data_IF_956505470051
#
_entry.id   IF_956505470051
#
_cell.length_a   1.000
_cell.length_b   1.000
_cell.length_c   1.000
_cell.angle_alpha   90.00
_cell.angle_beta   90.00
_cell.angle_gamma   90.00
#
_symmetry.space_group_name_H-M   'P 1'
#
loop_
_entity.id
_entity.type
_entity.pdbx_description
1 polymer ?
#
# COMPACT_ATOMS: atom_id res chain seq x y z
N UNK A 1 -14.38 -0.85 -1.66
CA UNK A 1 -13.66 -1.76 -2.56
C UNK A 1 -12.24 -2.08 -1.67
N UNK A 2 -12.00 -3.26 -1.93
CA UNK A 2 -10.82 -4.16 -1.26
C UNK A 2 -9.88 -4.41 -1.76
N UNK A 3 -8.62 -4.16 -1.78
CA UNK A 3 -7.72 -5.13 -2.84
C UNK A 3 -7.72 -5.96 -3.17
N UNK A 4 -7.32 -6.97 -4.52
CA UNK A 4 -7.65 -8.08 -4.68
C UNK A 4 -6.36 -9.07 -4.31
N UNK A 5 -6.50 -10.21 -3.63
CA UNK A 5 -5.72 -11.02 -3.40
C UNK A 5 -4.31 -11.51 -4.68
N UNK A 6 -5.26 -11.32 -5.68
CA UNK A 6 -3.89 -11.26 -7.30
C UNK A 6 -3.08 -9.88 -6.85
N UNK A 7 -3.70 -8.59 -6.79
CA UNK A 7 -3.08 -7.22 -6.95
C UNK A 7 -1.89 -7.39 -5.29
N UNK A 8 -2.40 -7.95 -4.16
CA UNK A 8 -1.56 -8.06 -2.90
C UNK A 8 -0.27 -8.84 -3.41
N UNK A 9 -0.49 -10.21 -4.11
CA UNK A 9 0.83 -10.89 -4.05
C UNK A 9 1.87 -10.21 -5.56
N UNK A 10 1.18 -9.45 -6.52
CA UNK A 10 1.21 -8.72 -7.53
C UNK A 10 2.67 -7.54 -6.96
N UNK A 11 1.95 -6.66 -6.00
CA UNK A 11 2.77 -5.75 -5.17
C UNK A 11 3.85 -6.35 -4.17
N UNK A 12 3.91 -7.71 -3.04
CA UNK A 12 4.99 -8.16 -2.92
C UNK A 12 5.82 -8.50 -3.70
N UNK A 13 5.36 -9.08 -4.97
CA UNK A 13 6.50 -8.82 -5.98
C UNK A 13 7.18 -8.04 -6.68
N UNK A 14 6.67 -6.55 -6.85
CA UNK A 14 7.31 -5.85 -6.88
C UNK A 14 8.29 -5.14 -5.60
N UNK A 15 8.06 -5.18 -4.66
CA UNK A 15 8.28 -4.27 -3.52
C UNK A 15 9.30 -5.14 -2.46
N UNK A 16 9.01 -6.66 -2.69
CA UNK A 16 9.57 -7.08 -1.26
C UNK A 16 8.80 -7.43 -0.16
N UNK A 17 8.62 -8.26 0.91
CA UNK A 17 8.15 -8.66 2.08
C UNK A 17 7.76 -7.49 3.15
N UNK A 18 8.67 -6.57 2.87
CA UNK A 18 8.69 -5.50 4.48
C UNK A 18 8.46 -4.24 3.90
N UNK A 19 8.16 -3.79 2.30
CA UNK A 19 7.85 -3.12 1.80
C UNK A 19 6.02 -2.70 1.61
N UNK A 20 5.35 -3.89 2.68
CA UNK A 20 3.82 -3.98 2.30
C UNK A 20 3.27 -4.03 3.70
N UNK A 21 2.43 -2.84 4.19
CA UNK A 21 1.31 -2.94 5.38
C UNK A 21 0.16 -2.95 5.26
N UNK A 22 -0.37 -4.57 5.84
CA UNK A 22 -1.51 -5.32 5.74
C UNK A 22 -2.32 -5.10 7.30
N UNK A 23 -1.39 -4.90 8.59
CA UNK A 23 -1.71 -4.66 9.51
C UNK A 23 -2.90 -3.63 9.84
N UNK A 24 -3.96 -4.05 10.66
CA UNK A 24 -5.03 -3.14 11.01
C UNK A 24 -4.68 -2.03 11.24
N UNK A 25 -3.58 -1.95 12.66
CA UNK A 25 -3.28 -0.70 13.33
C UNK A 25 -2.30 0.08 12.71
N UNK A 26 -1.36 -0.38 11.89
CA UNK A 26 -0.15 0.71 10.70
C UNK A 26 -0.82 1.66 10.15
N UNK A 27 -2.02 0.88 9.14
CA UNK A 27 -2.65 1.37 8.02
C UNK A 27 -3.91 2.59 8.84
N UNK A 28 -4.15 2.21 10.06
CA UNK A 28 -4.43 3.35 10.98
C UNK A 28 -3.66 5.09 10.84
N UNK A 29 -2.67 4.58 10.94
CA UNK A 29 -1.50 5.71 10.66
C UNK A 29 -1.59 6.54 9.51
N UNK A 30 -1.97 5.92 8.35
CA UNK A 30 -2.07 6.71 7.38
C UNK A 30 -3.64 6.70 6.43
N UNK A 31 -4.49 6.26 7.57
CA UNK A 31 -5.89 6.45 7.41
C UNK A 31 -6.10 8.28 7.48
N UNK A 32 -5.81 8.95 7.75
CA UNK A 32 -5.94 10.96 8.26
C UNK A 32 -4.60 11.56 8.30
N UNK A 33 -5.28 12.39 7.69
CA UNK A 33 -4.00 14.05 7.70
C UNK A 33 -4.96 14.86 8.19
N UNK A 34 -3.98 16.41 7.99
CA UNK A 34 -4.36 17.59 8.71
C UNK A 34 -5.54 17.82 8.15
N UNK A 35 -6.54 17.24 7.16
CA UNK A 35 -7.93 17.72 7.20
C UNK A 35 -9.03 17.02 8.05
N UNK A 36 -8.49 16.44 8.86
CA UNK A 36 -9.41 15.79 10.02
C UNK A 36 -10.39 15.24 9.54
N UNK A 37 -10.04 14.36 8.35
CA UNK A 37 -11.07 13.01 7.76
C UNK A 37 -10.34 12.09 8.09
N UNK A 38 -11.02 11.02 7.76
CA UNK A 38 -10.30 9.81 8.04
C UNK A 38 -10.95 8.80 6.61
N UNK A 39 -10.11 8.02 6.30
CA UNK A 39 -10.27 7.39 4.94
C UNK A 39 -9.29 5.68 5.46
N UNK A 40 -9.76 4.64 5.71
CA UNK A 40 -8.64 3.82 6.33
C UNK A 40 -8.14 3.05 4.94
N UNK A 41 -6.95 3.02 4.50
CA UNK A 41 -6.68 2.42 3.19
C UNK A 41 -6.56 0.88 3.49
N UNK A 42 -6.70 0.22 2.12
CA UNK A 42 -6.72 -1.37 2.06
C UNK A 42 -5.03 -1.50 2.63
N UNK A 43 -3.96 -0.95 2.05
CA UNK A 43 -2.49 -1.21 1.98
C UNK A 43 -2.21 0.00 1.99
N UNK A 44 -0.46 -0.25 2.75
CA UNK A 44 0.34 0.73 2.53
C UNK A 44 1.65 0.20 1.81
N UNK A 45 2.29 0.88 1.28
CA UNK A 45 3.40 0.37 0.42
C UNK A 45 4.25 1.57 0.49
N UNK A 46 5.60 0.60 0.56
CA UNK A 46 6.57 1.88 0.36
C UNK A 46 8.10 1.45 -0.43
N UNK A 47 7.23 2.44 -1.15
CA UNK A 47 8.77 2.05 -2.56
C UNK A 47 9.50 2.62 -2.24
N UNK A 48 10.94 2.15 -2.78
CA UNK A 48 12.34 2.58 -2.39
C UNK A 48 13.09 3.27 -3.79
N UNK A 49 12.52 2.42 -4.51
CA UNK A 49 12.67 3.01 -6.14
C UNK A 49 11.82 3.64 -7.28
N UNK A 50 12.45 4.45 -7.80
CA UNK A 50 11.13 4.97 -9.39
C UNK A 50 10.51 3.80 -10.02
N UNK A 51 11.40 2.81 -10.29
CA UNK A 51 10.75 1.85 -11.25
C UNK A 51 10.12 1.00 -10.71
N UNK A 52 9.94 0.49 -8.83
CA UNK A 52 8.68 0.21 -8.17
C UNK A 52 7.17 0.71 -8.16
N UNK A 53 7.76 2.02 -8.36
CA UNK A 53 6.57 3.64 -8.47
C UNK A 53 5.90 2.92 -9.70
N UNK A 54 6.62 3.12 -11.06
CA UNK A 54 6.54 2.64 -12.27
C UNK A 54 5.81 1.72 -12.73
N UNK A 55 6.33 0.02 -12.34
CA UNK A 55 5.53 -1.13 -11.71
C UNK A 55 4.25 -1.02 -11.33
N UNK A 56 4.39 -0.86 -10.12
CA UNK A 56 3.05 -0.30 -9.55
C UNK A 56 1.96 0.21 -10.08
N UNK A 57 1.93 1.59 -10.69
CA UNK A 57 0.98 2.41 -11.40
C UNK A 57 0.25 1.52 -12.99
N UNK A 58 1.07 0.34 -13.02
CA UNK A 58 1.09 -0.82 -14.45
C UNK A 58 0.26 -2.18 -14.03
N UNK A 59 -0.19 -2.14 -12.62
CA UNK A 59 -0.87 -3.23 -12.48
C UNK A 59 -2.41 -2.62 -12.43
#
# INVERSE_FOLDING_TARGET
MSVSCQVLKALRLILGPDQICTGKEERLLYSYDATGRSCLPDVVLFPETPEQISKIFKL
#
